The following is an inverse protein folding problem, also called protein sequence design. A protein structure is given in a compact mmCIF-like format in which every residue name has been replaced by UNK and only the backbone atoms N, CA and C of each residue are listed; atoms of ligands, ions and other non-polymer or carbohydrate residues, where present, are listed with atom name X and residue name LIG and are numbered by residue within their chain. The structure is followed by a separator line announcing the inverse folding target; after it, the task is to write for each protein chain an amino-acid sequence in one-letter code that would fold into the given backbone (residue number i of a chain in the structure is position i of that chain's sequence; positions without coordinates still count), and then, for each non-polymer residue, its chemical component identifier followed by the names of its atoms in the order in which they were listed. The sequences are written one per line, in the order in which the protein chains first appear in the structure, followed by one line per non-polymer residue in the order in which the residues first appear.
data_IF_673478740254
#
_entry.id   IF_673478740254
#
_cell.length_a   1.000
_cell.length_b   1.000
_cell.length_c   1.000
_cell.angle_alpha   90.00
_cell.angle_beta   90.00
_cell.angle_gamma   90.00
#
_symmetry.space_group_name_H-M   'P 1'
#
loop_
_entity.id
_entity.type
_entity.pdbx_description
1 polymer ?
#
# COMPACT_ATOMS: atom_id res chain seq x y z
N UNK A 1 3.24 -4.67 25.26
CA UNK A 1 3.50 -4.55 23.61
C UNK A 1 3.67 -5.84 22.77
N UNK A 2 4.35 -6.50 23.05
CA UNK A 2 4.58 -8.01 22.38
C UNK A 2 3.24 -8.74 22.03
N UNK A 3 2.24 -8.58 23.46
CA UNK A 3 1.27 -9.91 23.56
C UNK A 3 0.11 -8.98 22.68
N UNK A 4 -0.24 -7.90 22.75
CA UNK A 4 -0.96 -7.28 21.92
C UNK A 4 -1.46 -7.63 20.12
N UNK A 5 0.30 -7.21 19.79
CA UNK A 5 0.89 -7.73 18.66
C UNK A 5 0.55 -9.09 18.13
N UNK A 6 0.81 -10.31 18.99
CA UNK A 6 0.66 -11.78 18.94
C UNK A 6 -0.84 -11.85 19.11
N UNK A 7 -1.76 -11.26 19.83
CA UNK A 7 -2.58 -11.55 20.32
C UNK A 7 -3.70 -10.70 18.36
N UNK A 8 -3.07 -9.96 17.58
CA UNK A 8 -3.60 -9.65 16.76
C UNK A 8 -3.40 -10.15 15.74
N UNK A 9 -2.20 -10.97 15.36
CA UNK A 9 -1.49 -11.63 14.38
C UNK A 9 -2.16 -12.74 14.61
N UNK A 10 -2.75 -13.48 15.75
CA UNK A 10 -3.73 -14.68 16.19
C UNK A 10 -4.94 -14.67 15.65
N UNK A 11 -5.87 -13.37 15.26
CA UNK A 11 -7.22 -13.04 14.76
C UNK A 11 -6.89 -12.89 13.13
N UNK A 12 -6.31 -12.01 12.79
CA UNK A 12 -5.89 -12.07 11.59
C UNK A 12 -5.92 -12.92 10.63
N UNK A 13 -7.05 -12.81 9.63
CA UNK A 13 -7.44 -13.76 8.48
C UNK A 13 -6.25 -14.00 7.18
N UNK A 14 -5.18 -14.81 7.77
CA UNK A 14 -3.90 -14.33 7.31
C UNK A 14 -3.78 -14.48 5.80
N UNK A 15 -4.28 -15.75 5.95
CA UNK A 15 -4.32 -16.29 4.48
C UNK A 15 -5.54 -15.82 3.53
N UNK A 16 -6.70 -15.46 3.88
CA UNK A 16 -7.85 -14.84 2.79
C UNK A 16 -7.49 -13.37 2.89
N UNK A 17 -6.54 -12.30 3.56
CA UNK A 17 -6.20 -10.96 3.65
C UNK A 17 -4.51 -11.01 2.62
N UNK A 18 -3.95 -12.44 2.29
CA UNK A 18 -2.84 -12.77 1.40
C UNK A 18 -3.45 -12.69 0.04
N UNK A 19 -4.31 -13.83 -0.09
CA UNK A 19 -5.49 -13.79 -1.39
C UNK A 19 -5.74 -12.61 -2.00
N UNK A 20 -6.59 -11.51 -1.10
CA UNK A 20 -7.48 -10.79 -1.69
C UNK A 20 -5.88 -9.72 -2.13
N UNK A 21 -4.66 -9.48 -1.30
CA UNK A 21 -3.62 -9.05 -2.13
C UNK A 21 -2.73 -9.33 -3.32
N UNK A 22 -3.07 -10.98 -3.44
CA UNK A 22 -2.71 -11.43 -4.36
C UNK A 22 -3.46 -11.28 -6.22
N UNK A 23 -4.62 -11.07 -5.15
CA UNK A 23 -5.79 -11.08 -6.84
C UNK A 23 -6.08 -9.61 -7.42
N UNK A 24 -5.14 -8.12 -6.01
CA UNK A 24 -4.58 -7.45 -7.13
C UNK A 24 -4.00 -7.14 -7.66
N UNK A 25 -2.81 -7.44 -7.00
CA UNK A 25 -1.71 -7.68 -7.90
C UNK A 25 -1.31 -8.62 -8.89
N UNK A 26 -1.80 -9.99 -9.41
CA UNK A 26 -1.99 -10.00 -10.25
C UNK A 26 -2.97 -9.53 -11.06
N UNK A 27 -4.09 -9.08 -11.21
CA UNK A 27 -4.72 -8.26 -11.96
C UNK A 27 -3.65 -7.05 -12.48
N UNK A 28 -3.43 -6.22 -11.55
CA UNK A 28 -2.60 -5.21 -12.19
C UNK A 28 -1.34 -5.77 -13.47
N UNK A 29 -0.72 -6.26 -12.78
CA UNK A 29 0.30 -7.24 -12.91
C UNK A 29 0.16 -7.38 -14.67
N UNK A 30 -0.94 -8.43 -14.69
CA UNK A 30 -1.20 -8.63 -16.23
C UNK A 30 -1.56 -7.65 -17.30
N UNK A 31 -2.31 -6.44 -16.67
CA UNK A 31 -2.47 -5.03 -17.41
C UNK A 31 -0.56 -4.46 -17.50
N UNK A 32 -0.35 -4.41 -16.73
CA UNK A 32 1.19 -3.71 -17.05
C UNK A 32 2.01 -4.68 -17.71
N UNK A 33 2.61 -5.89 -18.11
CA UNK A 33 2.61 -6.76 -18.65
C UNK A 33 2.21 -6.59 -19.73
N UNK A 34 1.14 -6.70 -19.86
CA UNK A 34 0.61 -7.02 -21.26
C UNK A 34 0.72 -5.58 -22.35
N UNK A 35 0.58 -4.50 -21.54
CA UNK A 35 1.13 -3.38 -21.93
C UNK A 35 2.49 -3.17 -22.53
N UNK A 36 3.33 -3.78 -21.46
CA UNK A 36 4.74 -4.11 -22.50
C UNK A 36 5.61 -4.90 -23.10
N UNK A 37 4.44 -5.99 -23.00
CA UNK A 37 4.44 -7.15 -24.26
C UNK A 37 4.36 -6.71 -25.69
N UNK A 38 3.08 -6.11 -25.58
CA UNK A 38 2.48 -5.34 -27.13
C UNK A 38 3.60 -4.18 -27.38
N UNK A 39 4.15 -3.20 -26.45
CA UNK A 39 4.93 -2.33 -26.94
C UNK A 39 6.38 -2.37 -27.11
N UNK A 40 6.67 -4.17 -26.75
CA UNK A 40 7.95 -4.77 -27.18
C UNK A 40 9.03 -4.42 -28.10
N UNK A 41 8.59 -4.05 -29.36
CA UNK A 41 9.43 -4.49 -30.42
C UNK A 41 9.74 -2.76 -30.92
N UNK A 42 9.67 -1.48 -29.82
CA UNK A 42 10.11 -0.46 -29.92
C UNK A 42 10.61 -0.01 -29.03
N UNK A 43 10.96 -0.91 -28.11
CA UNK A 43 12.17 -0.75 -27.12
C UNK A 43 13.10 -0.59 -27.05
N UNK A 44 14.27 0.83 -26.53
CA UNK A 44 15.49 0.23 -27.10
C UNK A 44 16.10 -0.17 -26.22
N UNK A 45 17.73 -1.22 -26.52
CA UNK A 45 18.13 -2.20 -25.95
C UNK A 45 18.42 -1.53 -24.74
N UNK A 46 18.93 -2.79 -23.33
CA UNK A 46 19.36 -2.00 -22.02
C UNK A 46 18.48 -0.87 -21.22
N UNK A 47 17.01 -0.84 -22.40
CA UNK A 47 15.69 -0.32 -21.10
C UNK A 47 15.07 -0.77 -20.72
N UNK A 48 14.96 -1.83 -21.13
CA UNK A 48 14.40 -2.87 -21.35
C UNK A 48 13.75 -3.53 -19.60
N UNK A 49 14.43 -3.54 -18.65
CA UNK A 49 14.17 -4.14 -17.47
C UNK A 49 13.87 -2.98 -16.72
N UNK A 50 13.33 -1.32 -16.86
CA UNK A 50 13.13 -0.16 -16.29
C UNK A 50 11.66 -0.16 -17.09
N UNK A 51 11.63 -0.35 -18.26
CA UNK A 51 10.70 -0.22 -18.90
C UNK A 51 9.36 -1.34 -18.18
N UNK A 52 10.21 -2.07 -18.12
CA UNK A 52 9.18 -3.72 -17.63
C UNK A 52 8.72 -3.49 -16.18
N UNK A 53 9.29 -2.73 -15.19
CA UNK A 53 9.03 -2.31 -14.08
C UNK A 53 8.00 -1.61 -13.85
N UNK A 54 8.51 -0.31 -14.80
CA UNK A 54 7.56 1.10 -14.95
C UNK A 54 6.03 0.39 -15.10
N UNK A 55 6.25 -0.51 -15.97
CA UNK A 55 4.45 -1.01 -16.92
C UNK A 55 4.42 -1.52 -15.98
N UNK A 56 4.52 -2.46 -15.08
CA UNK A 56 4.34 -3.90 -13.80
C UNK A 56 3.64 -3.12 -12.77
N UNK A 57 4.38 -1.64 -12.28
CA UNK A 57 4.14 -1.24 -11.17
C UNK A 57 3.43 -0.11 -11.04
N UNK A 58 3.25 0.55 -12.76
CA UNK A 58 2.38 2.01 -12.55
C UNK A 58 0.89 1.66 -12.03
N UNK A 59 0.03 0.52 -12.69
CA UNK A 59 -1.05 -0.03 -12.69
C UNK A 59 -1.92 0.23 -11.11
N UNK A 60 -0.67 -1.01 -10.89
CA UNK A 60 -0.89 -1.57 -9.20
C UNK A 60 -0.64 -0.05 -8.20
N UNK A 61 0.52 0.80 -8.41
CA UNK A 61 0.51 1.67 -7.79
C UNK A 61 -0.01 2.47 -7.48
N UNK A 62 -0.61 3.26 -8.51
CA UNK A 62 -1.22 4.14 -8.62
C UNK A 62 -2.88 4.02 -8.28
N UNK A 63 -3.60 2.74 -9.18
CA UNK A 63 -5.35 3.24 -9.21
C UNK A 63 -5.80 1.56 -8.13
N UNK A 64 -4.95 0.58 -8.16
CA UNK A 64 -4.79 -0.89 -7.30
C UNK A 64 -4.78 -0.62 -6.04
N UNK A 65 -3.44 -0.09 -5.80
CA UNK A 65 -2.92 -0.83 -4.66
C UNK A 65 -3.50 0.30 -3.30
N UNK A 66 -4.41 1.62 -3.44
CA UNK A 66 -4.90 2.44 -2.41
C UNK A 66 -6.13 1.61 -2.33
N UNK A 67 -6.63 0.69 -3.22
CA UNK A 67 -8.43 0.13 -2.47
C UNK A 67 -7.65 -1.22 -1.88
N UNK A 68 -7.34 -1.71 -2.37
CA UNK A 68 -6.51 -2.90 -1.71
C UNK A 68 -6.20 -2.81 -0.21
N UNK A 69 -5.41 -1.69 0.13
CA UNK A 69 -4.78 -1.56 1.67
C UNK A 69 -6.70 -1.33 2.43
N UNK A 70 -7.11 -0.87 1.74
CA UNK A 70 -8.70 -0.15 2.47
C UNK A 70 -9.42 -1.08 2.92
N UNK A 71 -9.62 -2.42 1.44
CA UNK A 71 -9.82 -3.37 1.89
C UNK A 71 -9.52 -4.23 3.17
N UNK A 72 -7.84 -4.58 3.33
CA UNK A 72 -7.13 -5.30 4.01
C UNK A 72 -7.26 -4.74 5.85
N UNK A 73 -7.26 -3.18 5.39
CA UNK A 73 -7.72 -2.41 6.73
C UNK A 73 -8.90 -2.74 7.42
N UNK A 74 -9.90 -2.71 6.48
CA UNK A 74 -11.66 -3.19 6.59
C UNK A 74 -11.39 -4.63 7.23
N UNK A 75 -10.66 -5.30 6.71
CA UNK A 75 -10.62 -6.79 7.30
C UNK A 75 -10.09 -6.48 8.58
N UNK A 76 -9.09 -6.21 8.89
CA UNK A 76 -8.50 -6.20 10.40
C UNK A 76 -9.17 -5.16 11.11
N UNK A 77 -10.44 -4.10 10.97
CA UNK A 77 -10.70 -3.28 11.57
C UNK A 77 -12.02 -3.73 12.27
N UNK A 78 -12.81 -3.83 10.84
CA UNK A 78 -14.21 -4.27 11.05
C UNK A 78 -14.67 -5.07 12.51
N UNK A 79 -14.46 -6.44 12.58
CA UNK A 79 -14.86 -7.18 13.45
C UNK A 79 -14.48 -6.30 14.73
N UNK A 80 -13.58 -5.24 15.01
CA UNK A 80 -14.07 -4.81 16.08
C UNK A 80 -14.87 -4.17 16.75
N UNK A 81 -16.11 -3.44 15.59
CA UNK A 81 -17.02 -2.57 15.83
C UNK A 81 -18.47 -3.98 15.92
N UNK A 82 -18.21 -5.32 15.33
CA UNK A 82 -19.04 -6.18 15.51
C UNK A 82 -19.66 -6.45 16.95
N UNK A 83 -20.65 -6.93 17.29
CA UNK A 83 -20.99 -7.23 18.60
C UNK A 83 -20.50 -6.61 19.83
N UNK A 84 -20.58 -5.41 19.58
CA UNK A 84 -19.82 -4.49 20.89
C UNK A 84 -18.76 -5.35 21.65
N UNK A 85 -17.96 -5.46 20.31
CA UNK A 85 -16.69 -5.99 20.77
C UNK A 85 -15.46 -5.00 21.28
N UNK A 86 -15.63 -3.86 20.51
CA UNK A 86 -14.96 -2.65 21.21
C UNK A 86 -15.27 -2.26 22.08
N UNK A 87 -16.31 -2.22 22.69
CA UNK A 87 -16.90 -1.90 23.77
C UNK A 87 -17.05 -2.54 25.02
N UNK A 88 -16.25 -3.99 25.28
CA UNK A 88 -16.03 -4.88 25.85
C UNK A 88 -14.32 -4.66 26.08
N UNK A 89 -13.66 -4.37 24.98
CA UNK A 89 -12.59 -4.45 25.40
C UNK A 89 -11.98 -2.94 25.86
N UNK A 90 -12.92 -2.15 25.99
CA UNK A 90 -13.15 -0.55 26.73
C UNK A 90 -13.06 -1.11 27.92
N UNK A 91 -14.20 -1.66 28.25
CA UNK A 91 -14.63 -2.54 29.70
C UNK A 91 -13.30 -2.99 30.50
N UNK A 92 -13.08 -4.01 29.60
CA UNK A 92 -11.73 -4.19 30.37
C UNK A 92 -10.15 -3.55 30.24
N UNK A 93 -10.14 -2.21 29.80
CA UNK A 93 -9.21 -1.27 30.33
C UNK A 93 -8.42 -0.90 29.14
N UNK A 94 -8.58 -2.08 27.85
CA UNK A 94 -7.23 -2.71 26.75
C UNK A 94 -7.73 -1.08 26.28
N UNK A 95 -6.36 -0.81 26.35
CA UNK A 95 -5.47 -0.13 25.41
C UNK A 95 -5.69 0.18 23.62
N UNK A 96 -6.34 1.49 23.48
CA UNK A 96 -6.89 1.26 22.12
C UNK A 96 -5.89 1.79 21.16
N UNK A 97 -4.55 1.73 21.66
CA UNK A 97 -3.91 2.81 20.87
C UNK A 97 -2.90 1.24 20.72
N UNK A 98 -2.17 0.47 21.58
CA UNK A 98 -1.70 -0.43 21.43
C UNK A 98 -2.51 -1.61 20.68
N UNK A 99 -3.38 -1.67 20.97
CA UNK A 99 -4.53 -2.43 19.98
C UNK A 99 -4.68 -2.21 18.77
N UNK A 100 -4.89 -1.05 18.29
CA UNK A 100 -4.73 0.02 17.03
C UNK A 100 -3.44 -0.38 16.34
N UNK A 101 -1.86 -0.55 16.67
CA UNK A 101 -0.81 -0.47 16.65
C UNK A 101 -0.52 -1.83 15.99
N UNK A 102 -1.09 -2.81 16.81
CA UNK A 102 -1.05 -4.27 16.45
C UNK A 102 -1.49 -4.85 15.68
N UNK A 103 -2.75 -3.88 14.93
CA UNK A 103 -3.68 -4.20 13.75
C UNK A 103 -2.62 -3.77 12.93
N UNK A 104 -2.19 -2.32 12.74
CA UNK A 104 -1.08 -2.12 12.12
C UNK A 104 -0.06 -2.58 11.27
N UNK A 105 0.65 -3.63 12.59
CA UNK A 105 1.87 -4.05 12.66
C UNK A 105 1.52 -5.60 11.77
N UNK A 106 0.20 -6.13 12.23
CA UNK A 106 -0.20 -7.27 11.33
C UNK A 106 -0.26 -6.77 10.01
N UNK A 107 -1.39 -5.31 9.61
CA UNK A 107 -1.23 -5.30 7.92
C UNK A 107 0.07 -5.15 7.58
N UNK A 108 0.93 -4.28 7.99
CA UNK A 108 2.66 -4.22 7.59
C UNK A 108 3.09 -5.44 7.27
N UNK A 109 3.09 -6.41 7.58
CA UNK A 109 3.82 -8.04 7.68
C UNK A 109 2.86 -8.80 6.24
N UNK A 110 1.60 -8.38 5.97
CA UNK A 110 0.80 -8.94 5.04
C UNK A 110 1.14 -8.01 3.83
N UNK A 111 1.02 -7.23 3.81
CA UNK A 111 1.52 -6.00 2.74
C UNK A 111 3.02 -6.67 2.47
N UNK A 112 4.07 -6.76 3.24
CA UNK A 112 5.64 -6.82 2.94
C UNK A 112 5.31 -8.16 2.29
N UNK A 113 4.76 -9.41 2.65
CA UNK A 113 4.40 -10.36 1.86
C UNK A 113 3.94 -10.43 0.24
N UNK A 114 3.22 -9.44 0.53
CA UNK A 114 2.26 -9.36 -0.68
C UNK A 114 3.36 -8.28 -2.17
N UNK A 115 3.89 -7.35 -1.47
CA UNK A 115 5.09 -6.56 -2.22
C UNK A 115 6.16 -7.43 -2.44
N UNK A 116 6.57 -8.45 -1.84
CA UNK A 116 7.54 -9.61 -1.94
C UNK A 116 7.49 -9.91 -3.23
N UNK A 117 6.16 -10.33 -3.73
CA UNK A 117 5.35 -11.11 -5.06
C UNK A 117 5.38 -10.39 -6.17
N UNK A 118 5.44 -9.37 -5.90
CA UNK A 118 5.63 -8.01 -6.69
C UNK A 118 6.95 -8.45 -7.76
N UNK A 119 8.20 -8.46 -6.69
CA UNK A 119 9.91 -8.63 -7.51
C UNK A 119 9.54 -10.41 -7.78
N UNK A 120 8.85 -11.28 -7.35
CA UNK A 120 8.80 -12.51 -7.96
C UNK A 120 8.08 -12.06 -9.51
N UNK A 121 7.17 -11.62 -9.35
CA UNK A 121 6.18 -11.52 -10.61
C UNK A 121 7.29 -10.88 -12.13
N UNK A 122 7.74 -9.39 -11.51
CA UNK A 122 9.06 -9.06 -12.10
C UNK A 122 10.31 -9.71 -12.84
N UNK A 123 10.81 -10.74 -11.83
CA UNK A 123 11.72 -11.48 -12.40
C UNK A 123 11.59 -12.84 -13.36
N UNK A 124 10.11 -12.99 -13.17
CA UNK A 124 9.91 -14.12 -13.92
C UNK A 124 9.56 -13.77 -15.36
N UNK A 125 8.87 -12.34 -15.39
CA UNK A 125 8.33 -11.52 -16.54
C UNK A 125 10.24 -11.21 -17.09
N UNK A 126 10.84 -10.58 -16.69
CA UNK A 126 12.28 -10.00 -16.88
C UNK A 126 13.07 -11.46 -17.75
N UNK A 127 12.55 -12.94 -17.20
CA UNK A 127 13.08 -14.05 -17.73
C UNK A 127 12.86 -14.38 -18.75
N UNK A 128 11.34 -14.39 -18.79
CA UNK A 128 10.70 -14.69 -20.19
C UNK A 128 10.90 -13.91 -21.52
N UNK A 129 11.75 -12.41 -21.13
CA UNK A 129 11.80 -11.67 -22.13
C UNK A 129 13.51 -11.88 -22.50
N UNK A 130 14.03 -12.64 -21.80
CA UNK A 130 15.97 -12.97 -22.10
C UNK A 130 16.63 -11.47 -21.60
N UNK A 131 16.06 -10.47 -20.46
CA UNK A 131 16.44 -9.55 -20.22
C UNK A 131 17.53 -9.72 -19.30
N UNK A 132 19.07 -9.96 -19.63
CA UNK A 132 19.92 -10.43 -18.44
C UNK A 132 19.95 -9.17 -16.79
N UNK A 133 19.80 -10.21 -16.11
CA UNK A 133 20.26 -9.40 -14.79
C UNK A 133 21.04 -8.85 -14.35
N UNK A 134 21.56 -7.56 -14.54
CA UNK A 134 22.96 -7.53 -14.28
C UNK A 134 22.28 -6.08 -12.79
N UNK A 135 22.73 -6.48 -11.96
CA UNK A 135 23.28 -5.52 -10.84
C UNK A 135 21.65 -4.86 -9.86
N UNK A 136 20.67 -4.87 -10.67
CA UNK A 136 19.77 -3.89 -10.66
C UNK A 136 18.57 -4.63 -10.02
N UNK A 137 18.45 -5.38 -9.47
CA UNK A 137 17.77 -5.85 -8.54
C UNK A 137 17.35 -5.54 -6.66
N UNK A 138 18.84 -4.97 -6.67
CA UNK A 138 18.62 -4.29 -5.50
C UNK A 138 18.29 -3.06 -5.15
N UNK A 139 18.22 -2.27 -6.45
CA UNK A 139 17.19 -0.85 -6.72
C UNK A 139 15.65 -1.62 -6.87
N UNK A 140 15.31 -2.14 -7.28
CA UNK A 140 13.81 -2.39 -7.03
C UNK A 140 13.63 -3.18 -5.81
N UNK A 141 14.70 -3.74 -5.08
CA UNK A 141 14.43 -4.36 -3.89
C UNK A 141 13.89 -2.85 -3.10
N UNK A 142 15.31 -2.17 -2.87
CA UNK A 142 14.72 -0.42 -2.47
C UNK A 142 13.79 -0.05 -2.61
N UNK A 143 12.80 0.41 -3.76
CA UNK A 143 11.81 0.41 -4.25
C UNK A 143 10.81 0.08 -3.74
N UNK A 144 10.68 -1.25 -3.65
CA UNK A 144 9.98 -1.81 -3.00
C UNK A 144 9.56 -1.78 -1.35
N UNK A 145 10.73 -1.52 -0.73
CA UNK A 145 10.68 -1.09 0.81
C UNK A 145 10.16 0.15 0.97
N UNK A 146 10.52 0.94 0.07
CA UNK A 146 9.89 1.83 0.04
C UNK A 146 8.07 2.62 -0.14
N UNK A 147 7.73 1.32 -0.68
CA UNK A 147 6.37 1.03 -1.23
C UNK A 147 5.32 0.84 0.27
N UNK A 148 6.21 -0.15 0.88
CA UNK A 148 6.14 -0.72 1.93
C UNK A 148 5.64 0.39 2.62
N UNK A 149 6.29 1.79 3.07
CA UNK A 149 6.59 2.79 3.72
C UNK A 149 5.36 3.33 3.55
N UNK A 150 5.52 3.83 1.98
CA UNK A 150 4.18 4.09 1.42
C UNK A 150 2.76 4.05 1.45
N UNK A 151 2.88 2.49 1.88
CA UNK A 151 1.39 2.33 2.58
C UNK A 151 0.62 2.80 3.91
N UNK A 152 2.05 2.59 4.63
CA UNK A 152 1.10 3.71 6.12
C UNK A 152 0.28 4.93 5.54
N UNK A 153 0.49 6.03 4.95
CA UNK A 153 -0.50 7.19 4.83
C UNK A 153 -1.81 6.47 4.48
N UNK A 154 -1.63 5.64 3.55
CA UNK A 154 -3.42 5.21 2.92
C UNK A 154 -3.78 4.47 3.93
N UNK A 155 -3.36 3.42 4.43
CA UNK A 155 -3.81 2.52 5.89
C UNK A 155 -4.19 3.28 7.08
N UNK A 156 -3.61 4.52 7.64
CA UNK A 156 -3.97 5.07 8.44
C UNK A 156 -5.28 6.07 8.25
N UNK A 157 -4.63 6.25 7.08
CA UNK A 157 -6.27 7.08 6.75
C UNK A 157 -7.41 6.30 6.59
N UNK A 158 -7.42 4.98 6.16
CA UNK A 158 -8.26 4.29 5.77
C UNK A 158 -8.98 3.75 7.15
N UNK A 159 -8.61 3.64 8.05
CA UNK A 159 -8.85 3.24 9.42
C UNK A 159 -8.88 4.41 10.34
N UNK A 160 -8.92 5.81 9.87
CA UNK A 160 -9.35 6.82 10.32
C UNK A 160 -11.37 6.91 9.81
N UNK A 161 -11.67 6.71 8.57
CA UNK A 161 -12.25 6.44 7.66
C UNK A 161 -13.17 5.43 8.18
N UNK A 162 -12.73 4.17 8.47
CA UNK A 162 -13.39 3.13 9.26
C UNK A 162 -13.84 3.34 10.18
N UNK A 163 -13.56 3.76 11.48
CA UNK A 163 -13.38 4.23 12.63
C UNK A 163 -14.16 4.93 12.91
N UNK A 164 -14.27 6.21 12.26
CA UNK A 164 -15.28 7.14 12.44
C UNK A 164 -17.21 6.83 11.69
N UNK A 165 -16.80 6.18 10.40
CA UNK A 165 -18.19 5.69 9.75
C UNK A 165 -18.32 4.15 10.02
N UNK A 166 -17.87 3.49 10.58
CA UNK A 166 -17.87 1.73 10.29
C UNK A 166 -18.64 0.91 9.54
N UNK A 167 -18.09 1.86 8.05
CA UNK A 167 -18.87 1.42 7.10
C UNK A 167 -17.26 0.87 6.20
N UNK A 168 -17.51 -0.55 5.59
CA UNK A 168 -16.50 -0.82 5.06
C UNK A 168 -16.25 0.02 3.57
N UNK A 169 -17.80 0.03 3.00
CA UNK A 169 -17.92 0.64 1.72
C UNK A 169 -17.41 1.41 1.36
N UNK A 170 -17.87 2.17 2.44
CA UNK A 170 -17.43 3.92 2.37
C UNK A 170 -15.78 4.20 2.28
N UNK A 171 -14.93 3.43 3.19
CA UNK A 171 -13.52 2.95 3.21
C UNK A 171 -12.99 3.34 1.91
N UNK A 172 -13.76 1.73 1.35
CA UNK A 172 -13.10 1.50 -0.44
C UNK A 172 -13.69 2.25 -1.32
N UNK A 173 -14.71 2.75 -1.11
CA UNK A 173 -15.26 4.25 -1.77
C UNK A 173 -14.10 5.38 -1.96
N UNK A 174 -13.17 5.58 -0.97
CA UNK A 174 -12.85 6.68 -0.12
C UNK A 174 -11.70 6.54 -1.08
N UNK A 175 -11.40 4.96 -1.05
CA UNK A 175 -9.64 4.38 -1.68
C UNK A 175 -9.42 4.95 -3.16
N UNK A 176 -10.62 4.00 -3.68
CA UNK A 176 -10.52 4.31 -5.32
C UNK A 176 -11.24 5.84 -5.81
N UNK A 177 -12.04 6.85 -4.90
CA UNK A 177 -12.29 7.78 -5.18
C UNK A 177 -10.78 8.45 -5.20
N UNK A 178 -10.26 8.07 -4.32
CA UNK A 178 -8.13 8.87 -4.10
C UNK A 178 -7.24 8.13 -5.25
N UNK A 179 -7.45 6.85 -5.47
CA UNK A 179 -6.63 6.38 -6.38
C UNK A 179 -7.09 7.14 -7.88
N UNK A 180 -8.36 7.43 -8.01
CA UNK A 180 -8.88 7.82 -9.37
C UNK A 180 -8.29 9.29 -9.53
N UNK A 181 -8.39 10.26 -8.16
CA UNK A 181 -7.52 12.03 -8.45
C UNK A 181 -6.18 11.80 -8.42
N UNK A 182 -5.22 10.57 -7.48
CA UNK A 182 -4.35 10.35 -7.81
C UNK A 182 -3.93 10.44 -9.82
N UNK A 183 -4.76 9.59 -10.28
CA UNK A 183 -4.45 9.14 -11.41
C UNK A 183 -4.85 10.28 -12.76
N UNK A 184 -5.72 11.28 -12.37
CA UNK A 184 -5.79 12.95 -12.49
C UNK A 184 -4.71 13.21 -12.44
N UNK A 185 -4.05 13.67 -11.15
CA UNK A 185 -2.89 14.68 -10.98
C UNK A 185 -1.86 14.67 -11.38
N UNK A 186 -1.46 13.12 -11.88
CA UNK A 186 -0.27 12.76 -12.61
C UNK A 186 -0.55 13.54 -14.13
N UNK A 187 -1.48 13.98 -14.29
CA UNK A 187 -1.64 14.15 -16.03
C UNK A 187 -1.65 16.30 -15.56
N UNK A 188 -2.17 16.74 -14.38
CA UNK A 188 -2.69 18.02 -14.04
C UNK A 188 -1.27 18.79 -13.73
N UNK A 189 -0.63 18.02 -12.61
CA UNK A 189 0.81 18.67 -12.17
C UNK A 189 1.60 17.56 -11.33
N UNK A 190 2.46 17.12 -12.14
CA UNK A 190 2.86 16.30 -11.22
C UNK A 190 3.81 16.67 -9.83
N UNK A 191 3.88 17.85 -9.60
CA UNK A 191 4.58 18.29 -8.71
C UNK A 191 3.15 17.87 -7.53
N UNK A 192 2.62 17.85 -7.40
CA UNK A 192 1.05 18.07 -6.96
C UNK A 192 1.33 16.75 -5.78
N UNK A 193 1.23 15.99 -6.76
CA UNK A 193 1.40 14.18 -6.56
C UNK A 193 2.51 14.36 -5.39
N UNK A 194 4.01 14.47 -5.30
CA UNK A 194 4.80 14.35 -3.83
C UNK A 194 4.22 14.74 -2.13
N UNK A 195 2.95 15.36 -2.71
CA UNK A 195 2.50 15.78 -1.70
C UNK A 195 0.66 14.86 -1.12
N UNK A 196 0.45 14.03 -2.27
CA UNK A 196 -0.81 13.70 -2.05
C UNK A 196 -0.57 12.21 -1.72
N UNK A 197 -1.03 11.71 -0.99
CA UNK A 197 -1.02 10.17 0.24
C UNK A 197 -1.50 9.36 -1.17
N UNK A 198 -2.21 9.15 -1.61
CA UNK A 198 -2.55 8.59 -2.68
C UNK A 198 -1.37 8.35 -3.81
N UNK A 199 -0.67 8.90 -4.15
CA UNK A 199 0.29 9.14 -4.87
C UNK A 199 1.94 8.65 -4.32
N UNK A 200 2.05 8.35 -2.93
CA UNK A 200 3.10 8.25 -2.70
C UNK A 200 3.24 6.48 -2.62
N UNK A 201 2.73 5.43 -3.00
CA UNK A 201 3.10 4.17 -3.63
C UNK A 201 3.65 4.09 -5.02
N UNK A 202 3.30 5.24 -6.26
CA UNK A 202 3.51 5.28 -7.32
C UNK A 202 5.09 5.86 -6.99
N UNK A 203 5.01 7.10 -6.36
CA UNK A 203 6.45 7.78 -5.69
C UNK A 203 7.62 6.88 -5.17
N UNK A 204 7.30 5.83 -4.47
CA UNK A 204 7.69 4.68 -4.17
C UNK A 204 8.63 4.14 -4.69
N UNK A 205 7.94 3.34 -5.45
CA UNK A 205 8.32 2.23 -6.82
C UNK A 205 8.70 3.09 -8.23
N UNK A 206 8.96 3.88 -8.19
CA UNK A 206 9.48 4.96 -9.35
C UNK A 206 9.11 5.02 -10.78
N UNK A 207 7.76 3.87 -10.47
CA UNK A 207 7.15 3.72 -11.82
C UNK A 207 6.67 4.61 -12.69
N UNK A 208 7.08 5.79 -12.75
CA UNK A 208 7.24 6.93 -13.68
C UNK A 208 8.54 7.65 -14.37
N UNK A 209 9.26 7.55 -13.30
CA UNK A 209 10.39 8.21 -13.39
C UNK A 209 11.60 7.49 -13.48
N UNK A 210 11.58 6.04 -13.18
CA UNK A 210 12.31 5.13 -13.53
C UNK A 210 14.07 5.42 -12.64
N UNK A 211 14.51 6.09 -12.37
CA UNK A 211 15.49 6.27 -11.73
C UNK A 211 15.51 6.36 -10.41
N UNK A 212 16.72 6.25 -9.47
CA UNK A 212 16.68 6.72 -7.84
C UNK A 212 16.46 7.87 -7.25
N UNK A 213 15.63 7.94 -6.37
CA UNK A 213 15.10 8.98 -5.69
C UNK A 213 16.67 9.90 -4.93
N UNK A 214 16.54 11.01 -5.40
CA UNK A 214 17.02 12.05 -4.92
C UNK A 214 17.21 12.40 -3.37
N UNK A 215 18.28 12.40 -3.02
CA UNK A 215 18.39 12.66 -1.37
C UNK A 215 17.37 13.60 -0.69
N UNK A 216 16.84 15.31 -1.38
CA UNK A 216 15.80 16.07 -1.22
C UNK A 216 14.27 14.99 -1.68
N UNK A 217 14.16 14.53 -2.61
CA UNK A 217 13.21 13.68 -2.88
C UNK A 217 12.73 12.74 -1.80
N UNK A 218 13.46 11.64 -1.06
CA UNK A 218 13.50 10.99 0.28
C UNK A 218 13.04 11.79 1.10
N UNK A 219 13.73 12.90 1.47
CA UNK A 219 13.32 13.25 2.83
C UNK A 219 11.97 13.98 2.36
N UNK A 220 11.55 14.71 0.98
CA UNK A 220 10.04 15.14 1.21
C UNK A 220 9.33 13.74 1.20
N UNK A 221 9.59 12.82 0.49
CA UNK A 221 8.76 11.28 0.27
C UNK A 221 8.71 10.92 2.00
N UNK A 222 10.00 10.77 2.87
CA UNK A 222 9.67 10.45 4.55
C UNK A 222 8.81 11.44 5.34
N UNK A 223 8.80 12.65 5.29
CA UNK A 223 8.12 13.90 6.16
C UNK A 223 7.14 13.77 5.64
N UNK A 224 6.41 13.64 3.94
CA UNK A 224 5.34 12.89 3.87
C UNK A 224 4.08 12.25 4.43
N UNK A 225 4.80 11.28 4.27
CA UNK A 225 4.48 10.12 4.61
C UNK A 225 4.08 9.59 6.37
N UNK A 226 5.38 10.35 6.82
CA UNK A 226 5.30 10.62 8.70
C UNK A 226 4.64 11.31 8.90
N UNK A 227 3.77 12.45 8.37
CA UNK A 227 3.35 13.34 8.54
C UNK A 227 1.75 12.62 8.54
N UNK A 228 1.22 12.31 7.54
CA UNK A 228 -0.30 11.94 7.24
C UNK A 228 -0.24 10.49 7.97
N UNK A 229 0.52 9.52 8.42
CA UNK A 229 1.04 8.10 9.06
C UNK A 229 0.18 9.00 10.45
N UNK A 230 1.67 9.66 10.93
CA UNK A 230 0.94 10.18 12.51
C UNK A 230 -0.43 10.82 12.47
N UNK A 231 -0.90 11.79 11.73
CA UNK A 231 -2.11 12.20 12.28
C UNK A 231 -2.84 11.24 11.74
N UNK A 232 -2.92 10.66 10.89
CA UNK A 232 -4.40 9.38 10.58
C UNK A 232 -3.98 8.85 11.79
N UNK A 233 -3.21 7.99 12.03
CA UNK A 233 -2.77 7.19 13.07
C UNK A 233 -3.44 7.94 14.61
N UNK A 234 -3.00 9.05 14.80
CA UNK A 234 -4.06 9.82 16.21
C UNK A 234 -5.25 9.91 16.46
N UNK A 235 -6.00 10.44 14.81
CA UNK A 235 -7.19 10.40 15.07
C UNK A 235 -7.67 9.31 14.38
N UNK A 236 -7.28 8.13 14.33
CA UNK A 236 -7.66 7.02 14.11
C UNK A 236 -7.95 6.37 15.65
N UNK A 237 -7.05 6.47 16.94
CA UNK A 237 -7.03 6.10 18.08
C UNK A 237 -8.11 7.04 18.91
N UNK A 238 -8.02 8.34 18.49
CA UNK A 238 -9.08 9.35 19.20
C UNK A 238 -10.67 8.95 18.79
N UNK A 239 -10.83 8.62 17.54
CA UNK A 239 -12.22 8.05 16.55
C UNK A 239 -12.54 6.47 17.87
N UNK A 240 -11.80 5.81 18.37
CA UNK A 240 -11.85 4.04 18.80
C UNK A 240 -11.98 4.59 20.08
N UNK A 241 -11.32 5.52 20.74
CA UNK A 241 -11.30 5.70 22.22
C UNK A 241 -13.23 6.54 22.39
N UNK A 242 -13.61 6.95 21.52
CA UNK A 242 -14.79 7.87 21.94
C UNK A 242 -16.07 6.72 22.24
N UNK A 243 -16.62 6.63 22.81
CA UNK A 243 -17.81 6.20 23.17
C UNK A 243 -18.96 6.56 22.31
N UNK A 244 -19.89 5.79 21.35
CA UNK A 244 -21.02 6.13 20.80
C UNK A 244 -21.77 5.71 22.25
#
# INVERSE_FOLDING_TARGET
MRAYVFAEWKKTRKLQLFMIGMAFLIFSSFIGLGIYFANRAVLIDKTQSLVLWGQLTFYNSTLLYPPMLAIIVGQLLMPEFERKNIEMLKANQVSMDKLYFGKLLSGFFLILSVQLFLILIFVVAAKVDGISFDLSLAVHIKWLLLSVVASFPIMTLQSFVIAKTRNFSKAVGVATIGSMLNFVLIFINENLTKFFPYSQPMIALRSRSLTDMSLIDLTIFLVVNSLYSLLFYKLTVAALKKNK
#
